data_IF_250738176958
#
_entry.id   IF_250738176958
#
_cell.length_a   1.000
_cell.length_b   1.000
_cell.length_c   1.000
_cell.angle_alpha   90.00
_cell.angle_beta   90.00
_cell.angle_gamma   90.00
#
_symmetry.space_group_name_H-M   'P 1'
#
loop_
_entity.id
_entity.type
_entity.pdbx_description
1 polymer ?
#
# COMPACT_ATOMS: atom_id res chain seq x y z
N UNK A 1 -14.09 16.08 27.86
CA UNK A 1 -14.22 14.64 28.48
C UNK A 1 -14.74 13.83 28.35
N UNK A 2 -15.00 13.83 26.58
CA UNK A 2 -15.31 13.27 25.56
C UNK A 2 -14.71 11.82 25.10
N UNK A 3 -13.76 12.58 24.22
CA UNK A 3 -12.52 12.08 23.77
C UNK A 3 -11.79 11.14 24.83
N UNK A 4 -11.49 11.65 25.92
CA UNK A 4 -10.42 10.79 26.60
C UNK A 4 -11.23 9.34 26.93
N UNK A 5 -12.63 9.17 26.54
CA UNK A 5 -13.35 7.89 27.36
C UNK A 5 -13.52 7.24 26.02
N UNK A 6 -13.20 7.77 25.17
CA UNK A 6 -13.23 6.74 23.57
C UNK A 6 -11.46 6.60 23.62
N UNK A 7 -10.64 6.63 23.60
CA UNK A 7 -9.06 6.28 23.70
C UNK A 7 -8.82 5.50 25.00
N UNK A 8 -9.96 5.15 26.18
CA UNK A 8 -9.56 4.19 27.24
C UNK A 8 -10.37 2.70 26.31
N UNK A 9 -11.09 2.61 25.55
CA UNK A 9 -11.86 1.94 25.21
C UNK A 9 -11.06 1.14 24.28
N UNK A 10 -10.08 0.02 24.84
CA UNK A 10 -9.36 -1.66 24.00
C UNK A 10 -10.08 -2.00 22.94
N UNK A 11 -11.39 -1.46 22.47
CA UNK A 11 -12.23 -2.29 22.10
C UNK A 11 -11.66 -2.00 20.32
N UNK A 12 -11.35 -3.01 20.00
CA UNK A 12 -10.86 -3.51 18.77
C UNK A 12 -12.33 -3.09 17.39
N UNK A 13 -12.32 -1.63 16.85
CA UNK A 13 -13.08 -1.50 16.05
C UNK A 13 -12.42 -2.13 14.37
N UNK A 14 -13.37 -3.42 14.52
CA UNK A 14 -13.22 -3.41 12.90
C UNK A 14 -14.29 -2.92 12.01
N UNK A 15 -14.01 -3.20 10.89
CA UNK A 15 -14.52 -2.41 9.75
C UNK A 15 -16.09 -3.35 9.54
N UNK A 16 -17.10 -3.11 9.02
CA UNK A 16 -18.49 -3.36 9.23
C UNK A 16 -17.96 -4.90 7.89
N UNK A 17 -19.07 -5.05 8.22
CA UNK A 17 -18.82 -6.60 7.41
C UNK A 17 -18.72 -6.51 5.84
N UNK A 18 -19.67 -5.90 5.19
CA UNK A 18 -19.80 -5.26 3.66
C UNK A 18 -18.52 -4.82 3.34
N UNK A 19 -17.91 -4.21 4.47
CA UNK A 19 -16.42 -3.49 3.45
C UNK A 19 -15.46 -4.68 3.44
N UNK A 20 -15.48 -5.75 4.72
CA UNK A 20 -14.43 -6.68 4.79
C UNK A 20 -15.02 -7.61 3.60
N UNK A 21 -15.20 -7.68 3.09
CA UNK A 21 -16.21 -8.85 2.12
C UNK A 21 -15.88 -7.80 1.04
N UNK A 22 -15.86 -6.53 0.54
CA UNK A 22 -15.83 -6.12 -0.45
C UNK A 22 -14.23 -5.63 -0.65
N UNK A 23 -13.01 -6.14 0.28
CA UNK A 23 -11.82 -5.25 0.49
C UNK A 23 -11.11 -5.90 -1.14
N UNK A 24 -10.65 -5.58 -1.28
CA UNK A 24 -9.61 -5.45 -2.60
C UNK A 24 -8.35 -6.82 -1.92
N UNK A 25 -8.10 -6.61 -0.59
CA UNK A 25 -7.40 -7.80 -0.21
C UNK A 25 -8.01 -8.42 1.04
N UNK A 26 -8.54 -9.60 1.05
CA UNK A 26 -9.21 -10.48 1.69
C UNK A 26 -8.30 -11.17 2.97
N UNK A 27 -7.03 -11.70 2.77
CA UNK A 27 -5.95 -11.87 3.25
C UNK A 27 -4.90 -11.14 3.74
N UNK A 28 -5.43 -10.04 4.19
CA UNK A 28 -4.34 -8.92 4.83
C UNK A 28 -3.02 -9.62 5.60
N UNK A 29 -3.13 -10.33 6.54
CA UNK A 29 -2.02 -11.03 7.27
C UNK A 29 -1.10 -11.71 5.97
N UNK A 30 -1.90 -12.41 5.29
CA UNK A 30 -0.31 -13.46 4.48
C UNK A 30 0.57 -12.43 3.78
N UNK A 31 -0.81 -11.52 2.76
CA UNK A 31 -0.14 -10.66 1.92
C UNK A 31 0.84 -9.48 2.93
N UNK A 32 0.74 -9.01 3.93
CA UNK A 32 1.47 -8.27 4.63
C UNK A 32 2.61 -8.94 4.81
N UNK A 33 2.88 -10.11 4.92
CA UNK A 33 4.03 -10.99 5.37
C UNK A 33 5.03 -11.45 4.22
N UNK A 34 3.79 -11.67 3.14
CA UNK A 34 4.91 -11.42 1.59
C UNK A 34 5.35 -10.86 1.50
N UNK A 35 5.12 -9.01 1.77
CA UNK A 35 5.56 -7.57 1.07
C UNK A 35 6.85 -7.79 2.13
N UNK A 36 6.65 -8.09 2.92
CA UNK A 36 8.39 -7.86 4.31
C UNK A 36 9.34 -9.01 3.28
N UNK A 37 8.68 -9.87 3.33
CA UNK A 37 9.70 -11.44 2.91
C UNK A 37 10.27 -11.15 1.16
N UNK A 38 9.70 -10.51 0.52
CA UNK A 38 10.19 -10.17 -0.73
C UNK A 38 9.26 -9.32 -1.06
N UNK A 39 9.89 -8.04 -0.66
CA UNK A 39 9.11 -6.52 -1.24
C UNK A 39 10.07 -6.03 -2.76
N UNK A 40 10.67 -6.75 -3.41
CA UNK A 40 11.05 -6.96 -4.72
C UNK A 40 9.88 -7.68 -5.66
N UNK A 41 9.68 -8.91 -5.93
CA UNK A 41 8.97 -9.58 -5.86
C UNK A 41 7.52 -9.20 -5.58
N UNK A 42 7.08 -8.97 -4.69
CA UNK A 42 5.77 -8.02 -4.21
C UNK A 42 5.21 -7.30 -5.03
N UNK A 43 5.88 -5.81 -5.13
CA UNK A 43 5.80 -5.26 -5.51
C UNK A 43 5.76 -5.24 -6.95
N UNK A 44 6.47 -5.77 -7.41
CA UNK A 44 6.71 -5.89 -8.77
C UNK A 44 5.16 -6.85 -9.56
N UNK A 45 5.01 -7.80 -9.14
CA UNK A 45 3.59 -7.83 -8.74
C UNK A 45 2.24 -7.45 -9.44
N UNK A 46 2.15 -6.08 -8.62
CA UNK A 46 1.40 -5.32 -8.18
C UNK A 46 1.72 -4.21 -9.44
N UNK A 47 2.75 -3.82 -9.51
CA UNK A 47 3.29 -2.29 -10.49
C UNK A 47 2.64 -3.56 -11.79
N UNK A 48 2.96 -4.42 -12.35
CA UNK A 48 2.62 -5.10 -13.67
C UNK A 48 1.12 -4.99 -14.30
N UNK A 49 0.58 -5.01 -13.12
CA UNK A 49 -1.30 -4.78 -13.48
C UNK A 49 -1.53 -3.63 -13.53
N UNK A 50 -0.28 -2.49 -13.59
CA UNK A 50 -1.21 -1.18 -14.18
C UNK A 50 -0.63 -1.01 -15.57
N UNK A 51 -1.39 -0.47 -16.11
CA UNK A 51 -0.82 0.37 -17.72
C UNK A 51 -0.01 1.43 -17.31
N UNK A 52 1.36 1.53 -17.69
CA UNK A 52 2.21 2.55 -17.86
C UNK A 52 2.56 2.93 -19.21
N UNK A 53 2.83 4.42 -19.34
CA UNK A 53 3.22 5.13 -20.67
C UNK A 53 4.24 4.89 -21.15
N UNK A 54 5.55 3.71 -20.09
CA UNK A 54 6.61 3.06 -20.30
C UNK A 54 6.78 2.00 -19.12
N UNK A 55 7.59 1.33 -19.88
CA UNK A 55 7.63 -0.59 -19.01
C UNK A 55 8.16 0.07 -17.73
N UNK A 56 7.56 -0.39 -16.62
CA UNK A 56 7.95 -0.52 -15.38
C UNK A 56 8.86 -1.29 -15.49
N UNK A 57 9.99 -0.75 -14.95
CA UNK A 57 11.33 -1.70 -14.42
C UNK A 57 11.68 -1.62 -12.86
N UNK A 58 11.92 -2.58 -12.20
CA UNK A 58 11.84 -2.93 -10.89
C UNK A 58 13.03 -2.24 -10.31
N UNK A 59 12.97 -1.34 -9.37
CA UNK A 59 14.01 -0.66 -8.59
C UNK A 59 13.65 -0.73 -7.25
N UNK A 60 13.97 -2.14 -6.53
CA UNK A 60 13.90 -1.85 -5.59
C UNK A 60 15.31 -1.47 -4.41
N UNK A 61 15.41 -0.95 -3.40
CA UNK A 61 16.53 -0.39 -2.80
C UNK A 61 16.56 -0.54 -1.54
N UNK A 62 17.52 -1.08 -0.75
CA UNK A 62 17.41 -0.61 1.11
C UNK A 62 19.35 -1.11 1.46
N UNK A 63 19.60 0.09 2.20
CA UNK A 63 18.72 0.90 3.42
C UNK A 63 18.64 2.19 3.59
N UNK A 64 17.67 2.71 3.89
CA UNK A 64 17.56 4.15 4.61
C UNK A 64 19.03 4.69 5.14
N UNK A 65 19.61 5.32 4.68
CA UNK A 65 20.49 6.34 5.30
C UNK A 65 20.15 7.55 5.43
N UNK A 66 20.49 8.30 6.52
CA UNK A 66 20.09 10.12 6.72
C UNK A 66 20.20 10.46 5.46
N UNK A 67 20.83 10.29 4.39
CA UNK A 67 20.58 11.02 3.21
C UNK A 67 19.27 10.95 2.08
N UNK A 68 18.28 10.00 2.65
CA UNK A 68 17.21 9.55 2.38
C UNK A 68 17.17 9.07 0.91
N UNK A 69 16.22 7.49 0.44
CA UNK A 69 15.47 8.35 -0.29
C UNK A 69 14.26 7.16 -0.26
N UNK A 70 13.57 7.57 0.19
CA UNK A 70 11.93 6.44 -0.49
C UNK A 70 12.15 5.96 -1.84
N UNK A 71 12.05 4.78 -2.51
CA UNK A 71 12.05 4.87 -3.60
C UNK A 71 10.62 4.68 -4.19
N UNK A 72 10.16 5.78 -4.27
CA UNK A 72 9.24 6.44 -5.07
C UNK A 72 9.80 5.68 -6.63
N UNK A 73 8.82 4.91 -7.46
CA UNK A 73 9.06 4.35 -8.47
C UNK A 73 9.16 5.60 -9.41
N UNK A 74 10.41 5.82 -10.56
CA UNK A 74 10.52 7.04 -11.43
C UNK A 74 9.00 7.06 -12.19
N UNK A 75 8.47 7.91 -12.40
CA UNK A 75 7.20 8.13 -13.50
C UNK A 75 5.77 8.42 -12.59
N UNK A 76 6.13 9.00 -11.23
CA UNK A 76 4.86 10.07 -10.05
C UNK A 76 3.76 9.07 -10.38
N UNK A 77 2.90 9.69 -9.40
CA UNK A 77 1.30 8.71 -8.70
C UNK A 77 0.95 8.39 -10.44
N UNK A 78 -0.12 6.98 -10.62
CA UNK A 78 -0.87 6.23 -11.19
C UNK A 78 -2.02 7.64 -11.44
N UNK A 79 -2.01 8.41 -12.64
CA UNK A 79 -2.87 9.06 -12.94
C UNK A 79 -4.91 8.12 -13.46
N UNK A 80 -5.67 8.38 -12.44
CA UNK A 80 -6.90 7.68 -12.98
C UNK A 80 -6.69 7.83 -14.45
N UNK A 81 -7.79 6.33 -14.82
CA UNK A 81 -8.00 6.54 -16.30
C UNK A 81 -8.25 7.64 -16.96
N UNK A 82 -8.89 8.85 -16.56
CA UNK A 82 -9.65 10.00 -17.00
C UNK A 82 -8.97 11.16 -16.42
N UNK A 83 -7.75 11.07 -16.68
CA UNK A 83 -6.94 12.13 -16.16
C UNK A 83 -6.78 13.07 -15.30
N UNK A 84 -7.69 13.29 -14.15
CA UNK A 84 -7.50 13.91 -12.96
C UNK A 84 -7.12 13.43 -11.50
N UNK A 85 -6.56 14.55 -11.35
CA UNK A 85 -5.26 14.13 -10.38
C UNK A 85 -6.18 13.76 -8.67
N UNK A 86 -5.83 12.70 -8.24
CA UNK A 86 -6.23 12.12 -6.93
C UNK A 86 -5.39 12.70 -5.55
#
# INVERSE_FOLDING_TARGET
>A
MAVQKLLKAEERLWAPEEVRLRANLQNFPEEYRRSLEDPEGFWGEWARRFYWEKPFEPTFRTPFTPAGNIARPPGGAPRSRDGEPG
#
